data_IF_373156233071
#
_entry.id   IF_373156233071
#
_cell.length_a   1.000
_cell.length_b   1.000
_cell.length_c   1.000
_cell.angle_alpha   90.00
_cell.angle_beta   90.00
_cell.angle_gamma   90.00
#
_symmetry.space_group_name_H-M   'P 1'
#
loop_
_entity.id
_entity.type
_entity.pdbx_description
1 polymer ?
#
# COMPACT_ATOMS: atom_id res chain seq x y z
N UNK A 1 11.19 -19.35 -12.14
CA UNK A 1 10.47 -18.51 -11.64
C UNK A 1 11.89 -17.22 -11.08
N UNK A 2 11.84 -15.79 -12.07
CA UNK A 2 12.59 -14.77 -11.54
C UNK A 2 12.10 -14.32 -9.93
N UNK A 3 12.44 -14.63 -9.02
CA UNK A 3 12.10 -13.48 -7.65
C UNK A 3 11.77 -12.42 -7.61
N UNK A 4 11.00 -11.57 -7.85
CA UNK A 4 10.63 -10.13 -7.84
C UNK A 4 11.14 -9.92 -6.38
N UNK A 5 12.68 -9.28 -6.80
CA UNK A 5 13.19 -8.39 -5.59
C UNK A 5 12.53 -6.92 -5.18
N UNK A 6 11.48 -7.19 -4.52
CA UNK A 6 10.88 -6.12 -3.79
C UNK A 6 11.11 -5.16 -2.48
N UNK A 7 11.43 -3.97 -2.97
CA UNK A 7 12.13 -3.43 -1.97
C UNK A 7 11.05 -3.00 -0.95
N UNK A 8 11.47 -2.70 0.00
CA UNK A 8 10.89 -2.29 1.54
C UNK A 8 11.12 -0.77 1.34
N UNK A 9 9.84 0.04 2.00
CA UNK A 9 9.55 1.42 2.05
C UNK A 9 10.75 2.06 2.52
N UNK A 10 11.44 1.54 3.36
CA UNK A 10 13.03 2.32 3.69
C UNK A 10 13.38 2.68 2.91
N UNK A 11 14.06 1.23 2.31
CA UNK A 11 14.95 1.28 0.83
C UNK A 11 14.30 2.05 -0.52
N UNK A 12 12.91 2.07 -0.67
CA UNK A 12 12.34 2.99 -1.58
C UNK A 12 12.83 4.08 -1.23
N UNK A 13 13.04 4.99 -0.13
CA UNK A 13 12.72 6.27 -0.13
C UNK A 13 14.47 6.20 0.27
N UNK A 14 15.79 5.51 0.93
CA UNK A 14 16.81 5.81 0.12
C UNK A 14 17.09 5.82 -0.82
N UNK A 15 16.10 5.20 -1.59
CA UNK A 15 16.43 5.16 -3.14
C UNK A 15 16.27 6.33 -3.69
N UNK A 16 15.40 6.94 -2.87
CA UNK A 16 14.65 8.67 -3.27
C UNK A 16 16.16 9.62 -2.92
N UNK A 17 16.18 9.53 -1.72
CA UNK A 17 17.56 10.22 -1.17
C UNK A 17 18.89 10.51 -2.32
N UNK A 18 19.37 8.95 -2.32
CA UNK A 18 20.59 8.78 -3.13
C UNK A 18 20.16 9.53 -4.53
N UNK A 19 19.27 10.15 -4.55
CA UNK A 19 18.77 10.20 -6.38
C UNK A 19 18.63 12.13 -5.69
N UNK A 20 18.40 12.51 -4.81
CA UNK A 20 18.34 13.79 -4.70
C UNK A 20 20.02 14.91 -4.88
N UNK A 21 19.45 15.82 -5.17
CA UNK A 21 20.90 16.45 -5.87
C UNK A 21 22.34 17.12 -4.67
N UNK A 22 23.16 17.09 -5.51
CA UNK A 22 24.49 17.14 -5.11
C UNK A 22 25.67 16.03 -5.02
N UNK A 23 24.94 14.59 -5.16
CA UNK A 23 25.68 13.50 -5.31
C UNK A 23 24.96 12.66 -6.23
N UNK A 24 24.01 13.15 -6.98
CA UNK A 24 22.51 12.09 -7.38
C UNK A 24 23.22 10.66 -8.23
N UNK A 25 22.88 9.82 -7.83
CA UNK A 25 22.81 8.37 -8.36
C UNK A 25 22.27 8.02 -9.46
N UNK A 26 22.66 7.86 -10.81
CA UNK A 26 22.29 7.58 -12.14
C UNK A 26 21.25 6.70 -11.83
N UNK A 27 20.59 6.51 -12.40
CA UNK A 27 19.63 4.95 -12.74
C UNK A 27 19.88 3.80 -12.51
N UNK A 28 21.16 4.02 -13.32
CA UNK A 28 21.80 2.48 -13.78
C UNK A 28 22.90 2.58 -12.39
N UNK A 29 23.56 3.12 -11.71
CA UNK A 29 24.18 2.85 -10.38
C UNK A 29 22.91 2.83 -9.13
N UNK A 30 21.72 3.26 -9.18
CA UNK A 30 20.71 3.15 -8.23
C UNK A 30 20.10 1.35 -8.62
N UNK A 31 19.52 1.13 -9.68
CA UNK A 31 19.62 -0.28 -9.91
C UNK A 31 20.53 -1.48 -9.31
N UNK A 32 22.13 -1.25 -9.94
CA UNK A 32 23.08 -1.87 -9.19
C UNK A 32 23.18 -2.19 -8.00
N UNK A 33 22.61 -0.70 -7.00
CA UNK A 33 23.27 -0.42 -5.32
C UNK A 33 21.73 -1.45 -5.38
N UNK A 34 20.66 -1.33 -5.62
CA UNK A 34 18.95 -2.19 -4.66
C UNK A 34 19.05 -3.28 -5.36
N UNK A 35 19.64 -3.66 -6.65
CA UNK A 35 19.04 -5.30 -7.06
C UNK A 35 18.10 -5.11 -7.97
N UNK A 36 17.29 -4.40 -8.75
CA UNK A 36 16.52 -3.77 -9.16
C UNK A 36 16.60 -3.46 -10.48
N UNK A 37 15.47 -3.57 -11.45
CA UNK A 37 15.38 -3.16 -12.65
C UNK A 37 15.35 -1.48 -12.96
N UNK A 38 15.56 -1.08 -14.25
CA UNK A 38 15.56 0.17 -14.22
C UNK A 38 14.37 0.91 -14.47
N UNK A 39 13.29 0.40 -14.65
CA UNK A 39 11.71 0.17 -14.52
C UNK A 39 11.54 0.88 -13.51
N UNK A 40 11.83 -0.52 -12.27
CA UNK A 40 11.63 -0.21 -10.78
C UNK A 40 12.23 1.25 -10.42
N UNK A 41 13.76 1.49 -10.80
CA UNK A 41 13.97 2.73 -10.41
C UNK A 41 13.02 3.99 -10.56
N UNK A 42 12.71 3.92 -11.79
CA UNK A 42 11.51 4.63 -12.63
C UNK A 42 10.78 4.92 -12.03
N UNK A 43 9.90 3.96 -11.94
CA UNK A 43 8.49 3.92 -11.22
C UNK A 43 8.51 4.87 -10.04
N UNK A 44 9.63 3.88 -9.34
CA UNK A 44 9.98 4.62 -7.35
C UNK A 44 9.97 6.16 -7.62
N UNK A 45 11.04 6.36 -8.62
CA UNK A 45 10.92 7.84 -8.44
C UNK A 45 9.41 8.96 -9.09
N UNK A 46 9.10 8.34 -9.84
CA UNK A 46 7.97 8.38 -9.95
C UNK A 46 7.01 8.69 -9.17
N UNK A 47 6.67 7.72 -8.08
CA UNK A 47 5.77 8.26 -6.54
C UNK A 47 6.72 8.27 -5.66
N UNK A 48 7.53 9.15 -5.65
CA UNK A 48 8.51 9.58 -4.72
C UNK A 48 7.32 9.94 -3.46
N UNK A 49 6.63 11.04 -3.97
CA UNK A 49 5.53 11.41 -3.35
C UNK A 49 5.16 10.86 -2.08
N UNK A 50 4.19 9.56 -2.58
CA UNK A 50 3.43 8.41 -2.03
C UNK A 50 4.45 8.11 -1.01
N UNK A 51 5.34 7.62 -1.22
CA UNK A 51 6.13 7.19 -0.34
C UNK A 51 6.79 7.72 0.31
N UNK A 52 7.41 8.70 0.50
CA UNK A 52 7.42 9.74 1.83
C UNK A 52 5.66 10.16 2.31
N UNK A 53 5.22 10.13 2.05
CA UNK A 53 4.30 10.77 2.46
C UNK A 53 3.93 8.88 3.50
N UNK A 54 3.58 8.18 2.95
CA UNK A 54 3.66 6.61 3.36
C UNK A 54 4.84 6.17 4.72
N UNK A 55 5.59 6.77 4.68
CA UNK A 55 6.95 6.58 5.45
C UNK A 55 6.42 7.76 6.78
N UNK A 56 6.25 8.64 6.36
CA UNK A 56 5.09 9.93 7.53
C UNK A 56 4.15 8.65 8.42
N UNK A 57 3.58 8.12 8.13
CA UNK A 57 2.44 7.58 8.39
C UNK A 57 2.63 6.01 9.04
N UNK A 58 3.60 5.25 8.56
CA UNK A 58 4.18 4.15 9.02
C UNK A 58 5.34 4.26 9.38
N UNK A 59 6.03 4.71 10.46
CA UNK A 59 7.49 4.99 10.85
C UNK A 59 7.61 3.72 11.43
N UNK A 60 6.92 2.55 12.29
CA UNK A 60 7.78 1.71 13.11
C UNK A 60 7.34 0.60 12.07
N UNK A 61 6.98 -0.14 10.57
CA UNK A 61 6.66 -1.10 10.21
C UNK A 61 7.91 -1.03 9.03
N UNK A 62 9.16 -1.61 8.96
CA UNK A 62 9.89 -2.13 8.47
C UNK A 62 9.30 -3.19 7.68
N UNK A 63 8.17 -3.40 6.72
CA UNK A 63 7.26 -3.92 6.07
C UNK A 63 7.19 -3.72 4.58
N UNK A 64 7.22 -4.92 3.93
CA UNK A 64 7.45 -5.57 2.41
C UNK A 64 5.74 -4.72 2.06
N UNK A 65 5.06 -3.83 2.15
CA UNK A 65 3.76 -3.18 1.66
C UNK A 65 3.46 -2.35 0.90
N UNK A 66 3.13 -2.72 -0.57
CA UNK A 66 2.29 -1.93 -1.86
C UNK A 66 1.64 -0.72 -0.75
N UNK A 67 2.10 0.47 -1.33
CA UNK A 67 1.15 1.45 -1.18
C UNK A 67 -0.59 1.12 -1.65
N UNK A 68 -1.19 0.72 -0.02
CA UNK A 68 -2.63 0.71 -0.88
C UNK A 68 -3.50 1.77 -1.64
N UNK A 69 -4.52 1.71 -2.28
CA UNK A 69 -5.09 3.13 -2.69
C UNK A 69 -5.92 3.42 -2.09
N UNK A 70 -6.08 5.14 -1.75
CA UNK A 70 -6.23 5.49 -0.80
C UNK A 70 -8.17 5.69 -0.75
N UNK A 71 -8.56 5.03 -1.66
CA UNK A 71 -10.04 4.71 -1.60
C UNK A 71 -10.33 3.11 -1.08
N UNK A 72 -9.11 2.33 -1.85
CA UNK A 72 -9.34 0.42 -0.66
C UNK A 72 -9.18 1.16 0.72
N UNK A 73 -8.09 2.03 1.01
CA UNK A 73 -8.09 1.94 2.55
C UNK A 73 -8.96 2.62 3.09
N UNK A 74 -9.87 3.82 2.57
CA UNK A 74 -11.25 4.58 3.16
C UNK A 74 -12.39 3.07 3.34
N UNK A 75 -12.07 2.05 2.38
CA UNK A 75 -13.34 0.90 2.70
C UNK A 75 -12.79 0.20 3.44
N UNK A 76 -11.51 -0.34 3.92
CA UNK A 76 -10.82 -0.90 5.06
C UNK A 76 -11.13 -0.45 6.31
N UNK A 77 -11.02 0.54 6.32
CA UNK A 77 -11.53 1.68 7.73
C UNK A 77 -13.20 1.74 7.88
N UNK A 78 -13.74 2.43 7.04
CA UNK A 78 -15.11 2.12 7.83
C UNK A 78 -15.75 0.03 7.96
N UNK A 79 -15.07 -0.32 7.29
CA UNK A 79 -15.51 -2.12 7.85
C UNK A 79 -14.78 -2.45 8.69
N UNK A 80 -13.45 -1.79 9.30
CA UNK A 80 -12.46 -2.46 10.73
C UNK A 80 -13.68 -1.20 11.60
N UNK A 81 -13.87 -0.14 10.87
CA UNK A 81 -14.68 0.47 12.45
C UNK A 81 -16.28 -0.21 12.75
N UNK A 82 -16.99 -0.42 11.54
CA UNK A 82 -18.12 -0.98 11.84
C UNK A 82 -18.08 -2.66 12.81
N UNK A 83 -16.43 -3.35 11.74
CA UNK A 83 -16.43 -4.64 12.56
C UNK A 83 -16.20 -4.37 14.30
N UNK A 84 -15.12 -2.99 14.95
CA UNK A 84 -15.06 -2.90 15.82
C UNK A 84 -16.30 -2.77 16.72
N UNK A 85 -16.95 -1.82 16.38
CA UNK A 85 -18.50 -1.96 16.75
C UNK A 85 -19.10 -2.86 17.10
N UNK A 86 -19.52 -4.03 16.20
CA UNK A 86 -20.05 -5.11 16.60
C UNK A 86 -19.13 -6.28 17.85
N UNK A 87 -17.93 -6.01 17.38
CA UNK A 87 -16.82 -6.94 19.02
C UNK A 87 -17.60 -5.96 20.14
N UNK A 88 -17.14 -4.76 20.27
CA UNK A 88 -17.98 -4.61 21.48
C UNK A 88 -19.20 -4.48 21.85
N UNK A 89 -19.73 -5.02 21.18
CA UNK A 89 -21.35 -5.19 20.99
C UNK A 89 -21.45 -6.58 21.55
N UNK A 90 -20.31 -7.64 21.82
CA UNK A 90 -19.68 -9.22 22.02
C UNK A 90 -20.31 -9.74 20.82
N UNK A 91 -21.26 -9.10 19.60
CA UNK A 91 -21.54 -9.88 18.85
C UNK A 91 -20.31 -10.81 17.56
N UNK A 92 -20.46 -11.75 17.63
CA UNK A 92 -19.32 -12.34 16.48
C UNK A 92 -19.33 -12.86 15.48
N UNK A 93 -18.68 -12.03 14.52
CA UNK A 93 -19.33 -11.67 12.63
C UNK A 93 -18.28 -13.03 12.56
N UNK A 94 -18.85 -13.20 11.37
CA UNK A 94 -18.02 -13.80 10.58
C UNK A 94 -17.77 -13.68 9.25
N UNK A 95 -16.69 -14.34 8.74
CA UNK A 95 -16.43 -13.74 7.52
C UNK A 95 -17.10 -13.34 6.36
N UNK A 96 -18.51 -14.51 6.03
CA UNK A 96 -18.93 -14.05 5.13
C UNK A 96 -20.00 -12.58 5.19
N UNK A 97 -20.26 -12.47 6.51
CA UNK A 97 -20.80 -10.88 6.66
C UNK A 97 -20.38 -10.39 6.67
N UNK A 98 -18.86 -10.38 7.12
CA UNK A 98 -18.24 -9.22 6.96
C UNK A 98 -17.64 -9.01 5.38
N UNK A 99 -17.70 -9.58 4.46
CA UNK A 99 -17.64 -9.72 3.36
C UNK A 99 -18.64 -9.02 2.98
N UNK A 100 -20.02 -9.26 3.04
CA UNK A 100 -21.21 -8.67 2.71
C UNK A 100 -21.23 -7.04 2.96
N UNK A 101 -20.95 -6.82 4.75
CA UNK A 101 -20.89 -5.52 4.91
C UNK A 101 -19.53 -4.85 3.72
N UNK A 102 -18.59 -5.34 3.06
CA UNK A 102 -17.38 -4.40 2.52
C UNK A 102 -18.48 -4.34 1.32
N UNK A 103 -18.99 -4.90 0.81
CA UNK A 103 -19.51 -4.73 -0.44
C UNK A 103 -20.74 -3.40 0.06
N UNK A 104 -21.86 -3.62 0.69
CA UNK A 104 -22.65 -2.83 0.71
C UNK A 104 -21.97 -1.12 1.33
N UNK A 105 -20.76 -1.17 2.01
CA UNK A 105 -19.95 -0.38 2.24
C UNK A 105 -19.40 0.66 0.79
N UNK A 106 -18.77 -0.48 0.05
CA UNK A 106 -18.45 -0.03 -1.45
C UNK A 106 -18.97 0.73 -2.00
N UNK A 107 -20.73 0.04 -2.36
CA UNK A 107 -21.75 0.36 -2.81
C UNK A 107 -22.22 1.96 -2.51
N UNK A 108 -22.43 1.75 -1.30
CA UNK A 108 -22.74 3.28 -0.47
C UNK A 108 -21.66 4.57 -0.78
N UNK A 109 -19.98 3.95 -1.58
CA UNK A 109 -19.24 5.33 -1.68
C UNK A 109 -19.43 5.22 -3.20
N UNK A 110 -20.05 4.77 -4.16
CA UNK A 110 -19.95 5.30 -5.43
C UNK A 110 -19.30 4.46 -6.30
N UNK A 111 -19.08 4.54 -7.76
CA UNK A 111 -18.71 4.14 -8.81
C UNK A 111 -16.96 4.54 -8.59
N UNK A 112 -16.90 5.15 -7.22
CA UNK A 112 -15.19 5.53 -7.61
C UNK A 112 -14.02 4.37 -6.98
N UNK A 113 -15.53 2.82 -6.54
CA UNK A 113 -14.39 1.61 -6.33
C UNK A 113 -14.80 1.15 -7.45
N UNK A 114 -14.13 0.91 -8.74
CA UNK A 114 -14.50 0.00 -9.89
C UNK A 114 -15.10 -1.58 -9.42
N UNK A 115 -15.59 -2.25 -10.38
CA UNK A 115 -15.83 -3.22 -9.49
C UNK A 115 -15.41 -3.98 -8.48
N UNK A 116 -15.93 -3.95 -7.50
CA UNK A 116 -14.98 -4.10 -6.00
C UNK A 116 -14.90 -5.48 -6.03
N UNK A 117 -14.19 -6.41 -5.67
CA UNK A 117 -13.69 -7.69 -5.55
C UNK A 117 -13.20 -8.04 -4.38
N UNK A 118 -14.26 -8.81 -3.37
CA UNK A 118 -14.09 -9.03 -1.99
C UNK A 118 -12.80 -10.14 -2.28
N UNK A 119 -12.20 -10.66 -1.44
CA UNK A 119 -11.01 -11.25 -1.17
C UNK A 119 -12.16 -12.91 -1.21
N UNK A 120 -11.65 -14.00 -1.47
CA UNK A 120 -11.80 -15.41 -1.12
C UNK A 120 -10.71 -15.68 -0.34
N UNK A 121 -10.81 -15.34 1.05
CA UNK A 121 -9.63 -15.64 2.26
C UNK A 121 -8.85 -16.77 1.73
#
# INVERSE_FOLDING_TARGET
MTSRHELTLHEKIQLIFDNKDGNALSHRRLAKKYNISLDSVSNILKHKIEYLNGYEINQTQNVKRRLKDVNAQKLDEQVNEWFAQQRAKKIAISSPILQEKAREIAESLGDRFGSFKVSDG
#
